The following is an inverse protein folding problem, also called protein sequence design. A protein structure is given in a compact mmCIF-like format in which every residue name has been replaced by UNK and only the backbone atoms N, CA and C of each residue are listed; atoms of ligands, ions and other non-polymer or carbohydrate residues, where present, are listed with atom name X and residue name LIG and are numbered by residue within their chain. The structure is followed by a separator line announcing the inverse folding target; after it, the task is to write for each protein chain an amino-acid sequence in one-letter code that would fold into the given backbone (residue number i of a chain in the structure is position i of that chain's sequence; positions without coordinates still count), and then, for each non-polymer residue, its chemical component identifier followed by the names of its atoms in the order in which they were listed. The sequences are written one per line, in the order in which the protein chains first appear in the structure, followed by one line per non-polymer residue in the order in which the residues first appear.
data_IF_057186482299
#
_entry.id   IF_057186482299
#
_cell.length_a   1.000
_cell.length_b   1.000
_cell.length_c   1.000
_cell.angle_alpha   90.00
_cell.angle_beta   90.00
_cell.angle_gamma   90.00
#
_symmetry.space_group_name_H-M   'P 1'
#
loop_
_entity.id
_entity.type
_entity.pdbx_description
1 polymer ?
#
# COMPACT_ATOMS: atom_id res chain seq x y z
N UNK A 1 -52.04 41.31 -13.75
CA UNK A 1 -49.82 40.83 -13.46
C UNK A 1 -49.79 40.30 -12.62
N UNK A 2 -49.46 38.87 -12.92
CA UNK A 2 -49.14 37.47 -12.36
C UNK A 2 -47.64 37.04 -13.17
N UNK A 3 -46.57 37.34 -12.29
CA UNK A 3 -45.53 37.37 -12.29
C UNK A 3 -45.00 35.84 -12.69
N UNK A 4 -44.34 35.22 -14.14
CA UNK A 4 -43.93 33.84 -14.08
C UNK A 4 -42.77 34.03 -13.63
N UNK A 5 -42.66 33.31 -12.48
CA UNK A 5 -40.63 33.06 -12.55
C UNK A 5 -40.43 31.49 -12.78
N UNK A 6 -39.65 31.86 -14.07
CA UNK A 6 -38.77 30.76 -14.29
C UNK A 6 -37.53 30.13 -13.55
N UNK A 7 -37.82 28.78 -13.21
CA UNK A 7 -36.93 28.16 -12.25
C UNK A 7 -35.85 27.79 -13.76
N UNK A 8 -34.91 28.24 -13.83
CA UNK A 8 -33.90 27.81 -14.03
C UNK A 8 -32.84 26.81 -13.15
N UNK A 9 -32.74 25.59 -13.98
CA UNK A 9 -31.98 24.33 -12.76
C UNK A 9 -31.22 24.40 -13.83
N UNK A 10 -30.05 25.41 -13.11
CA UNK A 10 -28.07 25.19 -13.56
C UNK A 10 -28.21 23.80 -13.66
N UNK A 11 -28.06 22.51 -14.03
CA UNK A 11 -26.88 21.11 -13.89
C UNK A 11 -26.08 21.94 -14.09
N UNK A 12 -25.05 22.08 -12.76
CA UNK A 12 -23.65 22.04 -12.56
C UNK A 12 -23.00 20.69 -13.13
N UNK A 13 -22.65 20.15 -14.43
CA UNK A 13 -21.86 19.33 -15.11
C UNK A 13 -20.00 19.73 -13.53
N UNK A 14 -20.66 19.11 -12.70
CA UNK A 14 -19.09 19.05 -11.71
C UNK A 14 -18.27 17.64 -13.06
N UNK A 15 -17.46 18.74 -13.64
CA UNK A 15 -15.89 18.09 -14.69
C UNK A 15 -15.61 17.80 -13.21
N UNK A 16 -15.15 16.36 -12.96
CA UNK A 16 -14.48 15.56 -12.32
C UNK A 16 -13.05 16.03 -12.60
N UNK A 17 -12.64 16.99 -12.53
CA UNK A 17 -10.57 16.57 -12.70
C UNK A 17 -9.88 15.67 -12.13
N UNK A 18 -9.81 14.78 -13.21
CA UNK A 18 -8.66 14.30 -12.15
C UNK A 18 -7.39 14.79 -11.99
N UNK A 19 -7.56 15.54 -10.65
CA UNK A 19 -6.21 16.08 -9.99
C UNK A 19 -5.54 14.86 -9.57
N UNK A 20 -4.20 14.77 -9.98
CA UNK A 20 -3.03 13.60 -9.97
C UNK A 20 -3.13 14.86 -8.70
N UNK A 21 -2.55 13.56 -7.39
CA UNK A 21 -2.53 14.30 -6.18
C UNK A 21 -1.12 14.81 -6.32
N UNK A 22 -1.38 16.08 -6.10
CA UNK A 22 0.16 17.04 -5.58
C UNK A 22 1.23 16.53 -4.77
N UNK A 23 1.91 16.12 -5.21
CA UNK A 23 3.89 15.56 -4.52
C UNK A 23 5.14 16.51 -3.99
N UNK A 24 4.63 16.64 -2.66
CA UNK A 24 5.89 17.29 -2.06
C UNK A 24 7.13 17.06 -1.60
N UNK A 25 8.33 16.99 -2.38
CA UNK A 25 9.48 16.42 -1.89
C UNK A 25 10.25 17.34 -0.78
N UNK A 26 10.04 16.98 0.48
CA UNK A 26 11.24 17.96 1.47
C UNK A 26 12.08 17.18 1.77
N UNK A 27 13.18 18.13 1.71
CA UNK A 27 14.51 17.01 2.27
C UNK A 27 15.75 18.33 2.81
N UNK A 28 16.42 17.92 3.38
CA UNK A 28 17.59 18.80 3.90
C UNK A 28 18.96 17.86 3.42
N UNK A 29 20.10 18.64 3.11
CA UNK A 29 20.97 18.30 2.48
C UNK A 29 22.04 19.05 3.04
N UNK A 30 23.10 18.64 3.93
CA UNK A 30 24.62 18.86 4.19
C UNK A 30 25.54 19.24 2.96
N UNK A 31 26.09 18.32 3.26
CA UNK A 31 27.22 18.00 1.96
C UNK A 31 27.12 17.72 0.37
N UNK A 32 25.35 18.21 0.25
CA UNK A 32 24.81 17.71 -0.98
C UNK A 32 24.22 16.07 -1.66
N UNK A 33 24.67 15.07 -1.11
CA UNK A 33 23.97 13.68 -1.55
C UNK A 33 22.58 13.97 -1.58
N UNK A 34 21.74 14.65 -0.43
CA UNK A 34 20.92 14.68 -0.47
C UNK A 34 19.72 15.42 -1.92
N UNK A 35 20.46 16.46 -2.33
CA UNK A 35 20.40 17.19 -3.02
C UNK A 35 20.39 16.57 -4.68
N UNK A 36 21.41 16.33 -4.51
CA UNK A 36 22.23 15.34 -5.51
C UNK A 36 20.41 14.51 -6.13
N UNK A 37 20.45 13.47 -5.17
CA UNK A 37 19.00 12.77 -5.00
C UNK A 37 17.77 13.17 -5.43
N UNK A 38 17.30 14.60 -4.37
CA UNK A 38 16.27 15.23 -5.51
C UNK A 38 16.31 15.72 -6.63
N UNK A 39 17.87 16.35 -7.03
CA UNK A 39 18.13 16.89 -8.59
C UNK A 39 17.13 15.31 -9.08
N UNK A 40 17.51 13.99 -9.30
CA UNK A 40 17.38 12.86 -9.79
C UNK A 40 15.73 12.66 -10.11
N UNK A 41 15.19 12.83 -8.28
CA UNK A 41 14.15 12.23 -8.48
C UNK A 41 13.01 13.31 -8.90
N UNK A 42 13.22 14.68 -9.20
CA UNK A 42 12.03 15.82 -9.75
C UNK A 42 12.53 15.63 -11.15
N UNK A 43 13.90 15.14 -11.56
CA UNK A 43 13.72 14.82 -13.21
C UNK A 43 12.91 13.45 -13.50
N UNK A 44 12.34 12.95 -12.78
CA UNK A 44 11.59 11.42 -13.13
C UNK A 44 9.91 11.81 -12.77
N UNK A 45 9.34 12.34 -11.95
CA UNK A 45 8.40 12.82 -11.32
C UNK A 45 7.97 14.42 -11.28
N UNK A 46 6.59 14.62 -11.74
CA UNK A 46 6.18 16.23 -11.23
C UNK A 46 6.43 16.02 -9.98
N UNK A 47 7.21 17.00 -8.95
CA UNK A 47 6.99 17.56 -7.47
C UNK A 47 7.15 19.02 -7.24
N UNK A 48 6.46 19.62 -6.40
CA UNK A 48 7.32 20.75 -5.68
C UNK A 48 8.12 20.03 -4.79
N UNK A 49 9.30 20.91 -3.94
CA UNK A 49 10.55 20.97 -3.57
C UNK A 49 10.65 21.77 -2.70
N UNK A 50 11.05 21.51 -1.34
CA UNK A 50 11.28 22.29 -0.14
C UNK A 50 12.56 21.65 0.34
N UNK A 51 13.38 22.51 0.20
CA UNK A 51 14.78 22.16 0.99
C UNK A 51 14.70 22.61 2.64
N UNK A 52 14.68 22.01 3.39
CA UNK A 52 14.79 22.40 4.79
C UNK A 52 16.02 23.41 5.13
N UNK A 53 16.31 24.52 5.95
CA UNK A 53 17.72 24.76 6.36
C UNK A 53 17.24 25.51 7.58
N UNK A 54 18.82 25.01 8.61
CA UNK A 54 18.90 25.22 10.02
C UNK A 54 18.80 26.85 9.87
N UNK A 55 18.47 27.88 10.92
CA UNK A 55 18.06 29.16 11.43
C UNK A 55 19.39 29.60 11.32
N UNK A 56 20.40 28.65 12.02
CA UNK A 56 21.90 29.38 12.17
C UNK A 56 22.56 28.45 11.04
N UNK A 57 23.25 30.04 10.46
CA UNK A 57 24.20 29.64 8.98
C UNK A 57 25.52 29.41 9.50
N UNK A 58 26.14 28.84 8.72
CA UNK A 58 27.73 28.53 8.45
C UNK A 58 28.05 27.14 9.13
N UNK A 59 27.30 26.70 9.77
CA UNK A 59 27.39 25.31 10.96
C UNK A 59 27.92 24.31 10.04
N UNK A 60 29.44 24.21 10.89
CA UNK A 60 30.25 22.88 10.02
C UNK A 60 30.19 21.27 11.07
N UNK A 61 29.60 20.93 10.53
CA UNK A 61 28.90 19.23 11.36
C UNK A 61 30.34 18.68 11.47
N UNK A 62 31.14 18.55 10.18
CA UNK A 62 32.39 17.80 10.13
C UNK A 62 32.86 18.53 11.56
N UNK A 63 33.24 19.60 12.08
CA UNK A 63 34.02 19.99 13.08
C UNK A 63 34.47 19.64 14.18
N UNK A 64 35.37 19.27 15.09
CA UNK A 64 35.64 18.61 16.27
C UNK A 64 35.13 17.22 16.35
N UNK A 65 35.32 16.64 15.33
CA UNK A 65 34.53 15.11 15.05
C UNK A 65 33.35 14.81 15.13
N UNK A 66 32.33 15.62 14.99
CA UNK A 66 31.12 15.89 14.42
C UNK A 66 30.43 16.24 16.15
N UNK A 67 31.06 17.08 16.79
CA UNK A 67 30.16 17.35 17.86
C UNK A 67 28.83 18.04 18.20
N UNK A 68 28.75 18.75 17.17
CA UNK A 68 27.62 19.76 17.01
C UNK A 68 26.51 18.47 16.41
N UNK A 69 26.90 17.62 15.68
CA UNK A 69 25.43 16.43 14.83
C UNK A 69 25.48 15.80 16.52
N UNK A 70 26.30 15.41 17.04
CA UNK A 70 26.20 14.50 18.20
C UNK A 70 25.40 15.50 18.94
N UNK A 71 25.81 16.62 19.70
CA UNK A 71 24.82 17.23 20.73
C UNK A 71 23.37 17.54 20.55
N UNK A 72 23.27 17.73 19.30
CA UNK A 72 21.66 17.71 18.44
C UNK A 72 20.96 16.64 18.47
N UNK A 73 21.54 15.36 18.03
CA UNK A 73 20.39 14.29 18.11
C UNK A 73 20.53 13.84 19.68
N UNK A 74 21.62 14.12 20.01
CA UNK A 74 21.33 13.78 22.06
C UNK A 74 20.40 14.59 22.70
N UNK A 75 20.48 16.04 21.98
CA UNK A 75 19.30 16.93 22.82
C UNK A 75 17.55 16.22 22.79
N UNK A 76 17.63 16.06 21.12
CA UNK A 76 16.16 15.21 20.42
C UNK A 76 15.93 13.88 21.31
N UNK A 77 16.94 12.89 21.63
CA UNK A 77 17.09 11.61 22.12
C UNK A 77 16.74 11.67 23.82
N UNK A 78 17.11 12.48 24.27
CA UNK A 78 16.80 12.63 25.87
C UNK A 78 15.54 13.57 26.30
N UNK A 79 15.20 14.48 25.24
CA UNK A 79 13.54 15.21 25.52
C UNK A 79 12.73 15.05 24.20
N UNK A 80 12.82 13.79 23.56
CA UNK A 80 11.69 13.88 22.27
C UNK A 80 10.37 14.38 21.81
N UNK A 81 10.28 14.80 23.09
CA UNK A 81 8.26 15.41 23.10
C UNK A 81 8.64 16.97 23.48
N UNK A 82 9.44 16.98 23.55
CA UNK A 82 10.07 18.85 24.26
C UNK A 82 10.58 19.85 23.06
N UNK A 83 9.57 20.45 22.48
CA UNK A 83 10.06 21.33 21.15
C UNK A 83 11.50 21.80 21.25
N UNK A 84 12.31 22.36 22.71
CA UNK A 84 13.14 22.86 22.36
C UNK A 84 14.68 22.40 22.56
N UNK A 85 14.28 20.87 22.24
CA UNK A 85 15.10 19.65 22.13
C UNK A 85 15.52 19.59 20.55
N UNK A 86 14.64 20.28 19.70
CA UNK A 86 14.98 20.46 18.43
C UNK A 86 15.56 21.33 17.90
N UNK A 87 16.61 21.78 16.97
CA UNK A 87 17.37 22.90 16.56
C UNK A 87 16.20 23.54 15.56
N UNK A 88 16.71 24.99 15.40
CA UNK A 88 15.83 25.91 14.69
C UNK A 88 15.94 25.87 13.49
N UNK A 89 14.97 25.83 12.64
CA UNK A 89 14.94 25.78 11.43
C UNK A 89 14.57 27.09 10.60
N UNK A 90 14.58 27.57 9.63
CA UNK A 90 14.44 29.01 8.96
C UNK A 90 12.79 28.25 8.77
N UNK A 91 11.87 29.35 8.29
CA UNK A 91 10.62 29.50 7.78
C UNK A 91 10.32 28.62 6.58
N UNK A 92 9.24 27.87 6.69
CA UNK A 92 8.75 26.97 5.13
C UNK A 92 8.27 27.55 4.23
N UNK A 93 8.87 27.66 3.17
CA UNK A 93 7.66 28.30 1.78
C UNK A 93 6.84 27.46 1.27
N UNK A 94 6.43 26.01 1.63
CA UNK A 94 5.65 25.17 1.30
C UNK A 94 5.21 24.29 2.57
N UNK A 95 3.34 24.45 2.62
CA UNK A 95 2.96 23.53 3.58
C UNK A 95 2.59 22.28 3.36
N UNK A 96 3.05 21.60 4.09
CA UNK A 96 2.62 20.38 4.01
C UNK A 96 1.10 19.94 3.96
N UNK A 97 0.44 21.02 4.32
CA UNK A 97 -1.32 20.68 4.48
C UNK A 97 -1.87 20.45 2.96
N UNK A 98 -0.89 21.27 1.79
CA UNK A 98 -1.28 21.78 0.11
C UNK A 98 -1.45 20.30 -0.49
N UNK A 99 -0.48 19.15 0.23
CA UNK A 99 -0.04 18.04 -0.73
C UNK A 99 -0.65 16.36 0.06
N UNK A 100 -0.75 15.82 -1.06
CA UNK A 100 -1.40 14.37 -0.24
C UNK A 100 -0.51 13.57 -0.13
N UNK A 101 0.50 13.54 -0.78
CA UNK A 101 1.51 12.75 -1.21
C UNK A 101 3.02 13.49 -0.61
N UNK A 102 4.09 13.05 0.18
CA UNK A 102 5.17 13.89 0.93
C UNK A 102 6.03 12.66 0.74
N UNK A 103 7.42 13.25 -0.11
CA UNK A 103 8.59 12.76 -0.06
C UNK A 103 9.70 13.01 0.81
N UNK A 104 10.07 12.58 1.83
CA UNK A 104 11.50 13.05 2.59
C UNK A 104 12.40 12.24 2.00
N UNK A 105 13.54 12.88 2.24
CA UNK A 105 14.96 12.64 1.47
C UNK A 105 15.69 13.42 2.78
N UNK A 106 16.46 12.56 3.72
CA UNK A 106 17.04 12.93 4.50
C UNK A 106 18.63 12.00 4.72
N UNK A 107 19.50 12.81 5.16
CA UNK A 107 20.85 12.20 5.51
C UNK A 107 20.79 11.24 7.11
N UNK A 108 21.78 9.92 7.22
CA UNK A 108 21.80 9.41 8.52
C UNK A 108 22.98 10.37 8.99
N UNK A 109 22.51 10.33 10.63
CA UNK A 109 23.70 10.87 11.72
C UNK A 109 23.67 9.94 12.42
N UNK A 110 24.88 8.96 12.79
CA UNK A 110 24.80 8.54 14.00
C UNK A 110 23.55 7.67 13.75
N UNK A 111 23.36 6.73 12.88
CA UNK A 111 21.83 5.81 12.51
C UNK A 111 20.75 6.15 13.58
N UNK A 112 21.05 7.58 13.40
CA UNK A 112 19.42 8.47 13.43
C UNK A 112 19.04 9.40 12.39
N UNK A 113 17.72 9.62 12.14
CA UNK A 113 17.51 10.68 10.88
C UNK A 113 18.39 12.22 11.17
N UNK A 114 18.72 13.40 10.28
CA UNK A 114 19.26 14.41 11.05
C UNK A 114 18.18 15.20 11.58
N UNK A 115 18.75 15.58 12.79
CA UNK A 115 18.24 16.27 13.39
C UNK A 115 17.51 18.04 12.96
N UNK A 116 18.11 18.11 11.73
CA UNK A 116 16.95 19.28 10.63
C UNK A 116 15.96 18.49 10.49
N UNK A 117 15.62 17.52 9.78
CA UNK A 117 14.91 16.56 9.22
C UNK A 117 13.64 16.64 10.45
N UNK A 118 14.25 16.10 11.59
CA UNK A 118 13.43 15.82 13.09
C UNK A 118 12.55 16.65 13.18
N UNK A 119 13.17 18.12 13.38
CA UNK A 119 12.68 19.48 13.59
C UNK A 119 11.70 19.19 12.43
N UNK A 120 11.61 19.58 11.20
CA UNK A 120 10.72 19.70 10.32
C UNK A 120 9.46 18.78 10.42
N UNK A 121 9.64 17.44 10.80
CA UNK A 121 8.54 16.85 10.89
C UNK A 121 8.01 16.83 12.30
N UNK A 122 8.66 16.90 13.67
CA UNK A 122 8.04 17.52 14.80
C UNK A 122 6.95 18.30 14.46
N UNK A 123 7.47 19.75 13.68
CA UNK A 123 6.64 20.95 13.94
C UNK A 123 5.59 20.46 12.81
N UNK A 124 5.65 19.67 12.21
CA UNK A 124 5.11 19.63 10.96
C UNK A 124 3.72 18.63 11.00
N UNK A 125 4.01 17.09 11.87
CA UNK A 125 3.45 16.19 12.33
C UNK A 125 1.63 16.09 12.03
N UNK A 126 0.86 17.36 12.69
CA UNK A 126 -0.28 17.22 12.81
C UNK A 126 -1.38 17.69 11.92
N UNK A 127 0.32 18.44 10.68
CA UNK A 127 -0.68 18.56 9.44
C UNK A 127 -0.07 17.07 8.38
N UNK A 128 0.59 16.69 8.77
CA UNK A 128 0.78 15.41 7.89
C UNK A 128 -0.39 14.22 8.07
N UNK A 129 -0.68 14.06 9.46
CA UNK A 129 -1.59 13.40 9.67
C UNK A 129 -2.70 12.40 8.49
N UNK A 130 -2.98 11.48 8.21
CA UNK A 130 -3.46 11.18 7.08
C UNK A 130 -2.90 11.24 5.39
N UNK A 131 -1.83 11.72 5.14
CA UNK A 131 -0.77 12.24 4.25
C UNK A 131 -0.21 10.71 4.05
N UNK A 132 0.16 10.07 2.33
CA UNK A 132 0.94 9.49 2.09
C UNK A 132 2.26 9.61 2.14
N UNK A 133 3.15 9.38 2.57
CA UNK A 133 4.51 9.35 2.83
C UNK A 133 5.54 8.61 2.73
N UNK A 134 6.12 8.75 1.58
CA UNK A 134 7.71 8.04 0.90
C UNK A 134 9.06 8.54 1.48
N UNK A 135 9.91 7.53 1.71
CA UNK A 135 11.07 8.11 2.20
C UNK A 135 13.05 7.49 1.35
N UNK A 136 13.21 8.72 1.07
CA UNK A 136 14.75 8.26 0.50
C UNK A 136 15.79 8.46 1.90
N UNK A 137 16.61 7.63 1.95
CA UNK A 137 17.32 7.88 3.25
C UNK A 137 19.20 7.62 2.56
N UNK A 138 19.70 8.90 2.49
CA UNK A 138 20.77 8.42 2.37
C UNK A 138 22.51 8.37 3.38
N UNK A 139 23.08 8.01 3.09
CA UNK A 139 24.33 7.42 4.00
C UNK A 139 25.44 7.17 3.03
N UNK A 140 26.84 6.97 4.26
CA UNK A 140 28.07 6.22 4.03
C UNK A 140 27.63 4.63 3.55
N UNK A 141 27.64 3.99 4.76
CA UNK A 141 27.59 2.69 4.61
C UNK A 141 26.56 1.98 5.42
N UNK A 142 26.59 2.58 6.66
CA UNK A 142 25.14 2.15 7.86
C UNK A 142 23.97 2.30 7.30
N UNK A 143 22.94 1.24 8.02
CA UNK A 143 22.06 0.78 7.86
C UNK A 143 20.93 1.87 8.16
N UNK A 144 19.75 2.01 8.01
CA UNK A 144 19.04 3.22 7.75
C UNK A 144 17.83 2.58 9.01
N UNK A 145 17.88 1.75 9.71
CA UNK A 145 16.57 1.18 10.42
C UNK A 145 16.07 2.40 11.65
N UNK A 146 17.49 3.20 11.83
CA UNK A 146 17.14 4.03 13.06
C UNK A 146 16.83 4.95 12.53
N UNK A 147 16.54 5.55 11.36
CA UNK A 147 16.04 6.97 10.53
C UNK A 147 14.51 6.47 10.53
N UNK A 148 14.47 5.31 10.07
CA UNK A 148 13.01 4.40 9.83
C UNK A 148 12.24 4.81 11.15
N UNK A 149 12.67 4.05 12.06
CA UNK A 149 12.17 4.17 13.43
C UNK A 149 11.62 5.85 14.05
N UNK A 150 12.21 7.01 13.77
CA UNK A 150 12.84 8.36 14.15
C UNK A 150 11.51 8.45 13.36
N UNK A 151 11.41 8.32 11.88
CA UNK A 151 10.33 8.71 11.20
C UNK A 151 8.75 8.32 11.87
N UNK A 152 8.86 6.92 11.92
CA UNK A 152 7.43 6.54 12.66
C UNK A 152 7.26 6.94 13.69
N UNK A 153 8.10 7.51 14.60
CA UNK A 153 7.53 8.05 15.93
C UNK A 153 7.44 9.49 15.49
N UNK A 154 7.80 10.48 14.71
CA UNK A 154 7.54 11.70 14.73
C UNK A 154 6.19 11.68 13.56
N UNK A 155 6.07 10.34 12.70
CA UNK A 155 4.76 10.88 11.92
C UNK A 155 3.93 9.73 12.50
N UNK A 156 3.34 9.16 13.20
CA UNK A 156 2.29 8.07 13.80
C UNK A 156 1.12 8.13 13.36
N UNK A 157 0.43 8.75 12.62
CA UNK A 157 -0.83 8.84 12.34
C UNK A 157 -0.17 9.14 10.50
N UNK A 158 0.60 8.97 9.62
CA UNK A 158 0.60 8.56 8.04
C UNK A 158 0.41 7.27 7.51
N UNK A 159 0.46 7.31 6.25
CA UNK A 159 0.09 6.39 5.44
C UNK A 159 1.67 5.73 4.83
N UNK A 160 2.59 4.91 5.23
CA UNK A 160 3.59 4.72 4.69
C UNK A 160 3.48 4.21 3.13
N UNK A 161 4.35 4.92 1.74
CA UNK A 161 3.70 4.27 0.41
C UNK A 161 4.64 3.23 0.16
N UNK A 162 5.45 2.72 1.07
CA UNK A 162 6.25 1.43 1.03
C UNK A 162 7.54 1.14 1.67
N UNK A 163 8.44 0.84 1.60
CA UNK A 163 9.70 0.54 2.09
C UNK A 163 10.87 1.73 1.95
N UNK A 164 11.60 2.23 3.00
CA UNK A 164 12.36 3.49 2.66
C UNK A 164 13.63 2.91 1.60
N UNK A 165 13.60 3.62 1.02
CA UNK A 165 14.87 3.43 -0.53
C UNK A 165 16.42 4.28 0.56
N UNK A 166 17.50 3.13 0.02
CA UNK A 166 18.50 3.27 0.82
C UNK A 166 19.30 3.68 -0.65
N UNK A 167 19.37 4.75 -0.32
CA UNK A 167 20.81 5.13 -0.89
C UNK A 167 22.07 5.36 -0.26
N UNK A 168 22.89 4.62 -0.37
CA UNK A 168 24.09 4.67 0.12
C UNK A 168 25.87 5.01 -0.75
N UNK A 169 26.84 5.29 -0.27
CA UNK A 169 27.89 5.70 -1.31
C UNK A 169 28.26 4.66 -1.89
N UNK A 170 27.80 3.07 -2.05
CA UNK A 170 28.34 2.37 -3.17
C UNK A 170 27.47 2.31 -3.96
N UNK A 171 26.13 2.86 -3.85
CA UNK A 171 25.27 2.65 -5.06
C UNK A 171 24.57 3.94 -5.44
N UNK A 172 25.32 5.30 -5.07
CA UNK A 172 25.01 6.72 -5.34
C UNK A 172 24.99 6.61 -6.53
N UNK A 173 25.92 6.23 -7.54
CA UNK A 173 26.41 6.39 -9.33
C UNK A 173 25.40 5.70 -9.39
N UNK A 174 24.16 4.79 -8.97
CA UNK A 174 22.97 4.10 -9.97
C UNK A 174 21.86 4.98 -9.56
N UNK A 175 21.94 6.20 -8.91
CA UNK A 175 20.38 6.29 -8.32
C UNK A 175 19.67 6.58 -9.15
N UNK A 176 19.71 7.14 -10.44
CA UNK A 176 18.71 7.09 -11.19
C UNK A 176 17.64 6.17 -11.37
N UNK A 177 17.92 4.69 -11.47
CA UNK A 177 17.87 3.72 -12.00
C UNK A 177 17.02 3.10 -10.45
N UNK A 178 17.88 3.54 -9.09
CA UNK A 178 17.18 2.53 -7.91
C UNK A 178 15.73 3.52 -7.95
N UNK A 179 15.62 4.88 -8.09
CA UNK A 179 14.57 6.15 -7.86
C UNK A 179 14.07 5.32 -8.62
N UNK A 180 14.18 5.54 -10.08
CA UNK A 180 12.82 4.99 -10.91
C UNK A 180 12.18 3.62 -10.54
N UNK A 181 12.75 2.66 -10.07
CA UNK A 181 11.93 1.88 -9.52
C UNK A 181 11.28 1.47 -8.17
N UNK A 182 11.93 2.25 -7.53
CA UNK A 182 11.29 2.99 -5.91
C UNK A 182 9.97 3.57 -6.71
N UNK A 183 10.37 4.09 -7.43
CA UNK A 183 8.90 5.18 -7.64
C UNK A 183 7.71 4.29 -7.99
N UNK A 184 7.98 3.19 -8.96
CA UNK A 184 7.12 2.46 -9.14
C UNK A 184 6.40 1.63 -8.15
N UNK A 185 7.21 1.28 -7.20
CA UNK A 185 6.78 0.53 -5.86
C UNK A 185 6.03 1.82 -4.70
N UNK A 186 6.16 2.82 -4.82
CA UNK A 186 5.66 3.97 -4.41
C UNK A 186 4.28 3.94 -4.61
N UNK A 187 3.54 3.52 -5.23
CA UNK A 187 1.92 3.65 -6.01
C UNK A 187 1.92 5.51 -6.00
N UNK A 188 2.37 5.95 -6.51
CA UNK A 188 2.06 7.34 -6.09
C UNK A 188 0.66 8.13 -6.80
N UNK A 189 0.10 6.96 -7.22
CA UNK A 189 -1.57 7.13 -7.90
C UNK A 189 -1.57 6.39 -6.67
N UNK A 190 -1.74 6.07 -5.84
CA UNK A 190 -2.41 5.27 -4.87
C UNK A 190 -4.09 5.97 -3.80
N UNK A 191 -4.05 6.88 -4.76
CA UNK A 191 -5.95 6.80 -4.43
C UNK A 191 -6.25 5.83 -5.73
N UNK A 192 -5.36 4.92 -6.67
CA UNK A 192 -5.64 4.54 -7.63
C UNK A 192 -4.67 3.24 -7.43
N UNK A 193 -4.01 2.44 -6.41
CA UNK A 193 -4.31 0.87 -6.21
C UNK A 193 -5.81 0.86 -6.42
N UNK A 194 -6.26 0.88 -7.41
CA UNK A 194 -7.63 0.55 -8.17
C UNK A 194 -8.25 0.31 -6.75
N UNK A 195 -9.23 1.46 -6.10
CA UNK A 195 -10.06 0.99 -5.06
C UNK A 195 -11.63 0.73 -5.73
N UNK A 196 -11.13 0.84 -6.86
CA UNK A 196 -12.05 0.43 -8.41
C UNK A 196 -11.39 -1.46 -8.36
N UNK A 197 -10.46 -2.09 -7.68
CA UNK A 197 -10.50 -3.41 -8.11
C UNK A 197 -10.19 -4.30 -6.93
N UNK A 198 -10.99 -5.35 -7.13
CA UNK A 198 -10.52 -6.61 -6.15
C UNK A 198 -10.42 -7.78 -7.20
N UNK A 199 -9.84 -9.11 -6.45
CA UNK A 199 -9.61 -10.40 -7.27
C UNK A 199 -10.42 -11.15 -6.01
N UNK A 200 -10.97 -12.03 -7.11
CA UNK A 200 -11.64 -12.99 -6.90
C UNK A 200 -10.84 -14.35 -7.35
N UNK A 201 -10.47 -15.26 -6.27
CA UNK A 201 -9.97 -16.77 -6.65
C UNK A 201 -10.72 -17.42 -6.03
N UNK A 202 -11.11 -18.82 -7.42
CA UNK A 202 -12.10 -19.88 -7.31
C UNK A 202 -10.93 -21.32 -7.58
N UNK A 203 -10.91 -22.09 -7.03
CA UNK A 203 -9.65 -22.99 -7.47
C UNK A 203 -8.31 -22.67 -8.18
N UNK A 204 -7.61 -21.63 -7.63
CA UNK A 204 -6.37 -21.30 -8.08
C UNK A 204 -6.68 -20.36 -9.75
N UNK A 205 -7.97 -20.40 -10.03
CA UNK A 205 -8.21 -19.23 -10.94
C UNK A 205 -8.76 -18.25 -10.14
N UNK A 206 -8.11 -17.15 -10.76
CA UNK A 206 -8.22 -15.30 -10.25
C UNK A 206 -8.94 -14.76 -11.42
N UNK A 207 -9.68 -13.97 -10.66
CA UNK A 207 -10.64 -13.31 -11.78
C UNK A 207 -10.26 -11.66 -11.58
N UNK A 208 -10.37 -10.44 -12.05
CA UNK A 208 -10.73 -8.79 -11.64
C UNK A 208 -12.08 -8.91 -11.33
N UNK A 209 -12.32 -7.75 -10.71
CA UNK A 209 -13.81 -7.69 -10.30
C UNK A 209 -13.81 -6.06 -10.17
N UNK A 210 -14.29 -5.00 -10.70
CA UNK A 210 -14.40 -3.93 -10.65
C UNK A 210 -14.98 -2.96 -9.67
N UNK A 211 -15.15 -2.98 -8.35
CA UNK A 211 -15.60 -2.26 -7.60
C UNK A 211 -16.26 -1.08 -7.91
N UNK A 212 -17.54 -0.03 -7.29
CA UNK A 212 -18.08 0.85 -7.46
C UNK A 212 -17.57 1.65 -5.98
N UNK A 213 -17.60 2.80 -5.93
CA UNK A 213 -17.00 3.73 -4.47
C UNK A 213 -18.24 4.15 -3.76
N UNK A 214 -18.42 3.60 -2.65
CA UNK A 214 -19.41 3.81 -1.55
C UNK A 214 -18.84 3.28 -0.05
N UNK A 215 -19.82 3.49 1.39
CA UNK A 215 -19.14 3.21 1.94
C UNK A 215 -18.65 2.03 2.54
N UNK A 216 -20.05 1.01 1.92
CA UNK A 216 -19.54 -0.61 2.07
C UNK A 216 -18.07 -0.96 0.78
N UNK A 217 -17.96 -0.61 -0.12
CA UNK A 217 -16.76 -0.90 -0.61
C UNK A 217 -15.24 -0.70 0.10
N UNK A 218 -15.16 0.99 0.60
CA UNK A 218 -14.36 1.37 0.96
C UNK A 218 -14.24 0.54 2.00
N UNK A 219 -14.84 0.00 2.84
CA UNK A 219 -14.95 -1.15 4.78
C UNK A 219 -14.18 -2.64 4.31
N UNK A 220 -14.45 -2.76 2.86
CA UNK A 220 -14.40 -3.98 2.25
C UNK A 220 -12.92 -3.81 1.86
N UNK A 221 -12.47 -2.60 1.46
CA UNK A 221 -10.98 -2.37 0.78
C UNK A 221 -10.37 -2.50 2.17
N UNK A 222 -10.56 -1.75 3.26
CA UNK A 222 -9.85 -1.73 4.37
C UNK A 222 -9.59 -3.07 5.19
N UNK A 223 -10.48 -3.96 4.85
CA UNK A 223 -10.30 -5.15 5.41
C UNK A 223 -9.56 -6.21 4.63
N UNK A 224 -9.64 -5.94 3.33
CA UNK A 224 -8.73 -6.68 2.27
C UNK A 224 -7.42 -6.11 2.56
N UNK A 225 -7.19 -4.66 2.91
CA UNK A 225 -5.50 -4.38 3.09
C UNK A 225 -5.17 -5.36 4.43
N UNK A 226 -6.20 -5.22 5.21
CA UNK A 226 -5.57 -6.30 6.75
C UNK A 226 -4.86 -7.58 5.92
N UNK A 227 -5.67 -8.38 5.69
CA UNK A 227 -5.60 -9.45 4.70
C UNK A 227 -6.53 -10.01 3.95
N UNK A 228 -6.08 -11.02 3.12
CA UNK A 228 -7.25 -11.64 1.48
C UNK A 228 -8.64 -12.41 3.19
N UNK A 229 -9.39 -12.14 2.49
CA UNK A 229 -11.04 -12.69 2.76
C UNK A 229 -11.31 -14.42 2.44
N UNK A 230 -11.18 -15.20 2.83
CA UNK A 230 -11.63 -16.60 2.30
C UNK A 230 -12.62 -16.74 2.88
N UNK A 231 -14.22 -17.15 2.18
CA UNK A 231 -15.62 -17.26 2.34
C UNK A 231 -16.14 -18.36 1.55
N UNK A 232 -16.81 -19.15 2.15
CA UNK A 232 -17.79 -20.47 1.43
C UNK A 232 -19.00 -19.87 1.22
N UNK A 233 -19.03 -20.56 -0.40
CA UNK A 233 -20.51 -19.79 -0.66
C UNK A 233 -21.25 -21.20 -1.49
N UNK A 234 -22.74 -20.77 -1.45
CA UNK A 234 -23.08 -22.16 -2.09
C UNK A 234 -24.04 -21.43 -3.68
N UNK A 235 -24.50 -21.92 -4.74
CA UNK A 235 -25.43 -21.80 -5.67
C UNK A 235 -26.34 -22.06 -4.91
N UNK A 236 -27.30 -21.03 -5.67
CA UNK A 236 -28.80 -21.39 -5.62
C UNK A 236 -29.60 -20.43 -6.76
N UNK A 237 -28.99 -21.34 -8.06
CA UNK A 237 -29.72 -20.60 -9.40
C UNK A 237 -29.40 -20.06 -10.57
N UNK A 238 -28.87 -18.66 -9.44
CA UNK A 238 -28.62 -17.32 -10.25
C UNK A 238 -26.72 -16.66 -9.79
N UNK A 239 -27.30 -16.97 -8.53
CA UNK A 239 -26.00 -16.55 -7.63
C UNK A 239 -25.24 -17.50 -6.96
N UNK A 240 -23.81 -17.33 -6.63
CA UNK A 240 -23.54 -17.81 -5.95
C UNK A 240 -23.29 -16.92 -4.28
N UNK A 241 -23.50 -17.49 -2.77
CA UNK A 241 -23.67 -16.42 -1.77
C UNK A 241 -23.25 -17.42 -0.61
N UNK A 242 -23.20 -16.39 0.33
CA UNK A 242 -23.12 -16.81 1.79
C UNK A 242 -22.27 -15.71 2.58
N UNK A 243 -21.67 -15.42 3.78
CA UNK A 243 -21.24 -15.23 5.09
C UNK A 243 -20.37 -14.45 4.19
N UNK A 244 -20.24 -13.07 4.33
CA UNK A 244 -18.45 -12.58 4.26
C UNK A 244 -18.16 -12.23 5.33
N UNK A 245 -18.34 -12.87 6.60
CA UNK A 245 -17.86 -13.30 8.06
C UNK A 245 -17.27 -11.65 8.40
N UNK A 246 -17.80 -10.67 8.05
CA UNK A 246 -18.20 -9.20 8.88
C UNK A 246 -19.27 -8.70 8.33
N UNK A 247 -19.56 -7.73 8.81
CA UNK A 247 -20.88 -6.62 8.62
C UNK A 247 -20.24 -5.43 7.90
N UNK A 248 -20.88 -4.75 6.76
CA UNK A 248 -20.39 -3.87 6.17
C UNK A 248 -21.65 -2.94 6.40
N UNK A 249 -21.62 -1.47 6.40
CA UNK A 249 -22.45 -0.38 6.20
C UNK A 249 -23.11 -1.26 4.79
N UNK A 250 -24.61 -0.83 4.91
CA UNK A 250 -25.75 -1.15 3.85
C UNK A 250 -26.10 0.30 3.20
N UNK A 251 -26.10 0.43 2.06
CA UNK A 251 -26.58 1.52 1.17
C UNK A 251 -27.66 0.72 0.24
N UNK A 252 -28.65 -0.02 0.76
CA UNK A 252 -29.78 -0.96 -0.36
C UNK A 252 -30.41 -0.15 -1.06
N UNK A 253 -30.44 -0.65 -2.59
CA UNK A 253 -31.29 0.45 -3.25
C UNK A 253 -31.83 -1.01 -4.37
N UNK A 254 -33.25 -0.25 -4.54
CA UNK A 254 -33.78 -1.61 -5.48
C UNK A 254 -33.36 -1.55 -6.93
N UNK A 255 -32.76 -3.09 -7.31
CA UNK A 255 -31.74 -3.36 -8.47
C UNK A 255 -31.82 -4.76 -9.15
N UNK A 256 -31.65 -4.73 -10.65
CA UNK A 256 -31.23 -6.09 -11.22
C UNK A 256 -30.29 -6.02 -11.20
N UNK A 257 -30.35 -7.43 -11.14
CA UNK A 257 -28.91 -7.78 -11.07
C UNK A 257 -28.16 -8.03 -12.79
N UNK A 258 -27.60 -8.16 -13.64
CA UNK A 258 -27.03 -8.79 -14.46
C UNK A 258 -25.58 -9.72 -13.91
N UNK A 259 -25.25 -10.98 -15.07
CA UNK A 259 -24.42 -11.72 -14.95
C UNK A 259 -22.49 -10.81 -14.44
N UNK A 260 -22.05 -11.05 -13.68
CA UNK A 260 -21.01 -10.67 -13.33
C UNK A 260 -21.19 -9.60 -11.83
N UNK A 261 -22.10 -9.20 -11.42
CA UNK A 261 -22.71 -8.62 -10.90
C UNK A 261 -22.17 -9.10 -9.11
N UNK A 262 -21.82 -7.99 -8.14
CA UNK A 262 -21.49 -8.35 -6.65
C UNK A 262 -21.83 -7.22 -6.22
N UNK A 263 -22.58 -8.11 -5.02
CA UNK A 263 -23.72 -7.48 -4.04
C UNK A 263 -24.07 -7.39 -2.53
N UNK A 264 -23.68 -7.01 -2.10
CA UNK A 264 -24.08 -7.30 -0.38
C UNK A 264 -25.30 -7.05 -0.29
N UNK A 265 -25.57 -8.35 0.66
CA UNK A 265 -26.82 -8.41 1.17
C UNK A 265 -27.34 -8.66 2.74
N UNK A 266 -28.39 -8.31 3.19
CA UNK A 266 -28.16 -8.06 4.31
C UNK A 266 -26.76 -8.27 5.27
N UNK A 267 -26.77 -6.60 4.84
CA UNK A 267 -25.40 -6.14 5.66
C UNK A 267 -23.98 -7.34 5.45
N UNK A 268 -23.98 -8.55 5.43
CA UNK A 268 -23.44 -9.33 5.91
C UNK A 268 -23.30 -10.58 4.60
N UNK A 269 -23.67 -10.26 4.06
CA UNK A 269 -23.79 -12.00 2.78
C UNK A 269 -23.26 -11.05 1.55
N UNK A 270 -22.52 -12.03 1.22
CA UNK A 270 -21.97 -11.43 -0.24
C UNK A 270 -22.35 -12.51 -1.46
N UNK A 271 -22.88 -11.79 -2.30
CA UNK A 271 -24.03 -12.19 -3.38
C UNK A 271 -23.34 -12.24 -4.65
N UNK A 272 -22.96 -13.17 -5.91
CA UNK A 272 -22.13 -12.74 -6.88
C UNK A 272 -22.15 -13.50 -8.07
N UNK A 273 -23.51 -12.83 -8.62
CA UNK A 273 -24.23 -13.35 -9.54
C UNK A 273 -23.63 -13.75 -11.06
N UNK A 274 -24.04 -15.11 -11.58
CA UNK A 274 -24.03 -15.25 -13.09
C UNK A 274 -25.36 -14.94 -14.02
N UNK A 275 -26.55 -14.98 -13.74
CA UNK A 275 -27.85 -14.69 -13.76
C UNK A 275 -28.28 -13.19 -13.39
N UNK A 276 -29.89 -13.05 -13.96
CA UNK A 276 -30.67 -11.49 -13.19
C UNK A 276 -31.55 -12.22 -12.63
N UNK A 277 -31.68 -11.43 -11.08
CA UNK A 277 -32.26 -11.35 -10.12
C UNK A 277 -32.85 -9.95 -9.89
N UNK A 278 -34.01 -9.59 -9.32
CA UNK A 278 -34.62 -8.43 -8.33
C UNK A 278 -34.33 -8.50 -7.31
N UNK A 279 -33.93 -7.18 -6.48
CA UNK A 279 -33.80 -7.02 -4.72
C UNK A 279 -33.65 -5.84 -4.36
N UNK A 280 -33.60 -5.71 -2.85
CA UNK A 280 -32.97 -4.30 -2.46
C UNK A 280 -31.43 -5.15 -2.13
N UNK A 281 -30.16 -4.51 -2.71
CA UNK A 281 -28.62 -4.46 -2.12
C UNK A 281 -28.25 -3.63 -2.02
N UNK A 282 -26.65 -4.01 -1.43
CA UNK A 282 -25.91 -2.79 -1.86
C UNK A 282 -24.94 -3.54 -2.66
N UNK A 283 -24.64 -2.47 -3.54
CA UNK A 283 -23.73 -2.82 -5.02
C UNK A 283 -22.62 -2.44 -4.55
N UNK A 284 -21.34 -3.62 -4.57
CA UNK A 284 -20.32 -4.04 -4.33
C UNK A 284 -19.39 -3.90 -5.65
N UNK A 285 -19.66 -4.01 -6.72
CA UNK A 285 -19.14 -3.93 -8.30
C UNK A 285 -19.66 -4.96 -9.03
N UNK A 286 -18.52 -5.81 -9.68
CA UNK A 286 -18.77 -6.45 -10.99
C UNK A 286 -17.61 -7.17 -11.82
N UNK A 287 -17.16 -8.61 -11.94
CA UNK A 287 -16.53 -9.32 -12.44
C UNK A 287 -16.39 -8.67 -13.76
N UNK A 288 -14.72 -8.47 -13.92
CA UNK A 288 -14.36 -7.76 -15.68
C UNK A 288 -14.27 -9.21 -16.46
N UNK A 289 -14.69 -8.91 -17.80
CA UNK A 289 -14.49 -9.38 -19.08
C UNK A 289 -14.33 -10.80 -19.32
N UNK A 290 -15.82 -11.37 -18.56
CA UNK A 290 -15.96 -12.70 -18.54
C UNK A 290 -17.64 -12.74 -19.30
N UNK A 291 -17.64 -13.45 -19.91
CA UNK A 291 -18.59 -13.76 -20.60
C UNK A 291 -19.81 -14.32 -19.82
N UNK A 292 -21.17 -14.81 -19.96
CA UNK A 292 -22.44 -15.50 -19.08
C UNK A 292 -21.89 -17.16 -18.45
N UNK A 293 -21.18 -17.54 -19.93
CA UNK A 293 -20.91 -19.12 -20.00
C UNK A 293 -19.61 -19.35 -19.03
N UNK A 294 -18.80 -18.07 -19.37
CA UNK A 294 -17.17 -18.13 -17.96
C UNK A 294 -17.89 -17.80 -17.15
N UNK A 295 -18.16 -16.83 -16.57
CA UNK A 295 -18.82 -16.54 -15.36
C UNK A 295 -19.33 -17.79 -14.62
N UNK A 296 -20.46 -18.23 -15.20
CA UNK A 296 -20.66 -19.57 -14.69
C UNK A 296 -19.77 -20.63 -14.40
N UNK A 297 -19.12 -21.20 -15.46
CA UNK A 297 -17.50 -21.58 -15.11
C UNK A 297 -16.64 -21.36 -13.97
N UNK A 298 -16.48 -19.99 -14.00
CA UNK A 298 -15.50 -19.97 -12.93
C UNK A 298 -16.33 -19.43 -11.82
N UNK A 299 -17.68 -19.51 -11.54
CA UNK A 299 -18.34 -19.49 -10.34
C UNK A 299 -18.61 -20.82 -9.79
N UNK A 300 -18.42 -21.44 -11.03
CA UNK A 300 -18.77 -23.03 -10.43
C UNK A 300 -20.35 -23.46 -10.17
N UNK A 301 -20.75 -22.85 -10.99
CA UNK A 301 -22.47 -22.90 -10.80
C UNK A 301 -23.14 -24.25 -10.83
N UNK A 302 -24.15 -24.85 -9.63
CA UNK A 302 -24.39 -26.07 -9.58
C UNK A 302 -23.65 -26.63 -8.95
N UNK A 303 -22.63 -26.20 -7.82
CA UNK A 303 -22.07 -26.38 -6.89
C UNK A 303 -22.34 -26.14 -5.99
N UNK A 304 -21.61 -26.56 -4.44
CA UNK A 304 -21.93 -26.14 -2.85
C UNK A 304 -20.61 -26.48 -2.49
N UNK A 305 -20.21 -25.48 -1.32
CA UNK A 305 -19.05 -25.31 -0.93
C UNK A 305 -17.95 -24.82 -1.36
N UNK A 306 -17.89 -23.92 -2.01
CA UNK A 306 -17.16 -23.64 -3.06
C UNK A 306 -16.32 -22.15 -2.26
N UNK A 307 -15.07 -22.90 -2.31
CA UNK A 307 -14.00 -22.02 -1.69
C UNK A 307 -13.60 -20.27 -2.31
N UNK A 308 -14.05 -19.07 -2.04
CA UNK A 308 -13.67 -18.03 -2.65
C UNK A 308 -12.59 -17.13 -1.79
N UNK A 309 -11.61 -16.93 -2.24
CA UNK A 309 -10.92 -15.62 -1.54
C UNK A 309 -10.61 -14.62 -2.75
N UNK A 310 -11.17 -13.31 -1.61
CA UNK A 310 -11.28 -12.18 -2.02
C UNK A 310 -10.07 -11.25 -1.74
N UNK A 311 -8.93 -10.65 -2.66
CA UNK A 311 -7.94 -9.75 -2.44
C UNK A 311 -7.52 -8.57 -2.93
N UNK A 312 -6.69 -7.70 -2.86
CA UNK A 312 -6.42 -6.92 -3.87
C UNK A 312 -5.52 -6.63 -3.97
N UNK A 313 -4.38 -7.69 -4.62
CA UNK A 313 -3.18 -8.35 -5.24
C UNK A 313 -4.16 -9.47 -6.11
N UNK A 314 -3.89 -9.37 -7.40
CA UNK A 314 -3.76 -10.64 -8.41
C UNK A 314 -2.59 -11.95 -8.08
N UNK A 315 -2.19 -11.58 -7.06
CA UNK A 315 -0.75 -12.67 -6.48
C UNK A 315 -1.71 -14.15 -6.15
N UNK A 316 -1.57 -14.91 -6.75
CA UNK A 316 -1.75 -16.29 -6.92
C UNK A 316 -0.25 -15.98 -6.01
N UNK A 317 -0.35 -17.15 -4.96
CA UNK A 317 1.04 -16.86 -3.86
C UNK A 317 2.05 -17.47 -5.25
N UNK A 318 3.50 -16.80 -5.71
CA UNK A 318 4.01 -17.05 -6.86
C UNK A 318 4.69 -18.10 -7.45
N UNK A 319 3.88 -19.06 -7.76
CA UNK A 319 3.70 -20.35 -7.99
C UNK A 319 3.22 -20.83 -9.26
N UNK A 320 3.38 -20.15 -10.20
CA UNK A 320 2.53 -20.21 -11.39
C UNK A 320 2.65 -21.84 -12.15
N UNK A 321 3.54 -22.72 -11.50
CA UNK A 321 3.44 -24.13 -11.83
C UNK A 321 4.11 -24.70 -10.60
N UNK A 322 4.15 -25.78 -10.37
CA UNK A 322 5.07 -26.84 -9.44
C UNK A 322 5.23 -27.47 -10.77
N UNK A 323 6.78 -27.51 -11.15
CA UNK A 323 7.66 -28.90 -11.71
C UNK A 323 8.27 -29.47 -11.03
N UNK A 324 7.39 -30.74 -10.18
CA UNK A 324 8.05 -31.78 -9.58
C UNK A 324 9.32 -32.12 -10.63
N UNK A 325 11.04 -31.46 -10.41
CA UNK A 325 11.53 -32.28 -10.73
C UNK A 325 11.38 -34.06 -9.79
N UNK A 326 11.32 -34.83 -10.42
CA UNK A 326 10.89 -35.93 -9.90
C UNK A 326 12.45 -36.71 -10.59
N UNK A 327 13.26 -36.11 -9.52
CA UNK A 327 14.77 -36.91 -9.66
C UNK A 327 14.17 -38.20 -8.64
N UNK A 328 13.77 -39.44 -8.50
CA UNK A 328 13.92 -40.41 -8.26
C UNK A 328 15.19 -40.58 -7.73
N UNK A 329 15.73 -39.99 -6.93
CA UNK A 329 17.13 -40.26 -6.19
C UNK A 329 17.09 -41.68 -5.28
N UNK A 330 15.71 -41.76 -4.86
CA UNK A 330 15.52 -42.50 -3.34
C UNK A 330 16.05 -42.07 -2.41
N UNK A 331 16.55 -41.21 -2.17
CA UNK A 331 16.11 -40.19 -0.80
C UNK A 331 15.42 -40.28 -0.05
N UNK A 332 15.58 -39.93 1.55
CA UNK A 332 14.81 -38.99 2.17
C UNK A 332 14.95 -37.93 2.51
N UNK A 333 13.91 -37.73 2.99
CA UNK A 333 13.67 -35.65 3.40
C UNK A 333 12.90 -36.08 4.38
N UNK A 334 13.11 -35.49 5.09
CA UNK A 334 12.17 -34.85 6.35
C UNK A 334 10.78 -34.12 5.88
N UNK A 335 9.72 -33.67 6.49
CA UNK A 335 8.99 -32.71 6.13
C UNK A 335 9.44 -31.65 6.12
N UNK A 336 10.32 -30.97 6.67
CA UNK A 336 11.32 -29.85 6.38
C UNK A 336 12.04 -29.70 5.41
N UNK A 337 12.31 -30.77 4.40
CA UNK A 337 12.53 -30.61 3.14
C UNK A 337 14.34 -31.11 3.38
N UNK A 338 14.54 -31.53 4.52
CA UNK A 338 16.16 -31.47 4.37
C UNK A 338 16.38 -33.33 4.31
N UNK A 339 17.00 -33.12 3.60
CA UNK A 339 17.49 -34.75 3.45
C UNK A 339 18.62 -35.54 4.38
N UNK A 340 17.72 -37.08 4.44
CA UNK A 340 17.81 -37.61 5.38
C UNK A 340 18.98 -38.60 5.54
N UNK A 341 20.19 -38.96 5.89
CA UNK A 341 21.00 -40.81 5.43
C UNK A 341 20.39 -41.35 6.54
N UNK A 342 20.28 -42.96 6.39
CA UNK A 342 19.57 -43.94 6.91
C UNK A 342 18.57 -43.56 7.97
N UNK A 343 17.11 -43.47 7.54
CA UNK A 343 16.11 -43.08 8.02
C UNK A 343 15.82 -45.04 8.54
N UNK A 344 15.55 -44.90 9.64
CA UNK A 344 15.22 -45.89 10.45
C UNK A 344 13.39 -46.35 11.17
N UNK A 345 12.66 -44.84 11.28
CA UNK A 345 11.38 -44.43 12.19
C UNK A 345 11.24 -43.10 11.65
N UNK A 346 9.82 -43.54 11.08
CA UNK A 346 9.24 -42.13 11.43
C UNK A 346 8.20 -41.53 10.00
N UNK A 347 7.68 -40.59 9.76
CA UNK A 347 7.36 -40.02 8.32
C UNK A 347 8.17 -39.04 7.66
N UNK A 348 8.87 -39.82 6.34
CA UNK A 348 9.43 -38.86 5.43
C UNK A 348 8.92 -39.05 4.10
N UNK A 349 9.99 -38.23 3.38
CA UNK A 349 9.24 -37.72 1.54
C UNK A 349 10.00 -38.31 1.04
N UNK A 350 9.79 -39.36 0.26
CA UNK A 350 10.68 -40.42 -0.39
C UNK A 350 10.35 -40.27 -2.40
N UNK A 351 10.87 -39.40 -2.93
CA UNK A 351 10.51 -39.38 -4.31
C UNK A 351 8.75 -38.74 -4.39
N UNK A 352 8.82 -37.75 -3.88
CA UNK A 352 7.96 -36.91 -3.50
C UNK A 352 6.39 -37.50 -2.84
N UNK A 353 6.89 -38.60 -2.43
CA UNK A 353 5.78 -38.93 -1.29
C UNK A 353 5.94 -39.32 0.09
N UNK A 354 4.54 -38.95 0.92
CA UNK A 354 4.91 -39.52 2.16
C UNK A 354 4.95 -40.52 2.59
N UNK A 355 6.57 -41.34 3.20
CA UNK A 355 6.28 -42.71 3.38
C UNK A 355 6.28 -42.68 4.84
N UNK A 356 5.88 -43.95 5.43
CA UNK A 356 6.62 -44.31 6.74
C UNK A 356 7.57 -45.05 6.98
N UNK A 357 8.13 -45.37 7.50
CA UNK A 357 9.13 -46.32 7.81
C UNK A 357 9.35 -46.82 9.40
#
# INVERSE_FOLDING_TARGET
MKRLILVICAMLTLLSTNTTAKTLVVYYSYTGNCREIVNTLTSQIETDVLEILPTEKGLQYEANNYALGTQLLNAIKANPNDASSYPAIDPVTKSPADYQNIIIVTPLWWSQMAAITQTYLFQNASMMAGKHVGMIVSSHSSGISGVVSDAERLLPNVTWMGEALWINASNHGNRASLIENWIKTLNFDNENTTMDKMYITIDGQTQSATLVDNTATRELVAALQNAPITVTLNDNQFEIWGPLGKSLTTENEQMNTTAGDIVLYNGSNICIFYASNSWSYTRLGKIDGLSESELRTFLKAGESNITVMLSLTSGTTAIRSVNGNRMEDGAYYSLNGVKVSNPSKGIYIQNGKKVIL
#
